data_IF_140410617166
#
_entry.id   IF_140410617166
#
_cell.length_a   1.000
_cell.length_b   1.000
_cell.length_c   1.000
_cell.angle_alpha   90.00
_cell.angle_beta   90.00
_cell.angle_gamma   90.00
#
_symmetry.space_group_name_H-M   'P 1'
#
loop_
_entity.id
_entity.type
_entity.pdbx_description
1 polymer ?
#
# COMPACT_ATOMS: atom_id res chain seq x y z
N UNK A 1 -25.58 21.61 8.43
CA UNK A 1 -24.38 23.21 8.79
C UNK A 1 -25.19 23.95 7.18
N UNK A 2 -25.36 25.07 7.36
CA UNK A 2 -25.37 25.95 6.35
C UNK A 2 -24.43 26.39 5.96
N UNK A 3 -23.91 26.53 3.89
CA UNK A 3 -22.63 26.71 4.02
C UNK A 3 -21.75 28.03 4.31
N UNK A 4 -22.75 29.12 5.19
CA UNK A 4 -22.61 30.52 5.38
C UNK A 4 -22.23 30.32 6.75
N UNK A 5 -22.68 29.20 7.50
CA UNK A 5 -21.84 28.88 8.85
C UNK A 5 -20.38 28.44 8.74
N UNK A 6 -19.50 28.23 8.28
CA UNK A 6 -18.31 27.50 7.84
C UNK A 6 -17.50 28.86 7.69
N UNK A 7 -16.59 29.20 8.40
CA UNK A 7 -15.63 30.01 8.79
C UNK A 7 -14.22 29.78 8.02
N UNK A 8 -13.84 28.14 8.73
CA UNK A 8 -12.80 27.83 8.35
C UNK A 8 -12.98 26.38 8.14
N UNK A 9 -12.12 26.26 6.76
CA UNK A 9 -11.82 24.45 6.38
C UNK A 9 -10.45 24.40 6.89
N UNK A 10 -10.13 22.84 7.14
CA UNK A 10 -8.68 22.54 6.29
C UNK A 10 -8.71 21.57 5.16
N UNK A 11 -8.08 21.69 4.11
CA UNK A 11 -7.91 21.32 3.10
C UNK A 11 -6.65 20.16 2.69
N UNK A 12 -7.16 19.17 2.56
CA UNK A 12 -6.21 18.03 2.07
C UNK A 12 -5.46 18.86 0.48
N UNK A 13 -4.43 19.10 0.70
CA UNK A 13 -3.42 19.78 -0.44
C UNK A 13 -2.67 18.81 -1.22
N UNK A 14 -1.92 18.29 -2.26
CA UNK A 14 -1.25 18.06 -2.85
C UNK A 14 -0.43 18.63 -3.76
N UNK A 15 -0.92 20.17 -4.39
CA UNK A 15 -0.52 21.12 -4.90
C UNK A 15 -1.15 20.82 -6.43
N UNK A 16 -0.94 19.80 -6.54
CA UNK A 16 -2.07 19.17 -7.98
C UNK A 16 -2.98 20.40 -8.74
N UNK A 17 -3.39 20.10 -9.96
CA UNK A 17 -4.56 21.00 -10.22
C UNK A 17 -5.68 20.90 -9.73
N UNK A 18 -6.62 19.46 -9.14
CA UNK A 18 -7.11 19.40 -8.78
C UNK A 18 -7.82 20.38 -7.06
N UNK A 19 -6.88 19.90 -6.21
CA UNK A 19 -6.81 20.86 -5.09
C UNK A 19 -5.93 22.11 -4.90
N UNK A 20 -5.23 22.74 -5.91
CA UNK A 20 -5.41 24.46 -6.29
C UNK A 20 -6.48 24.98 -6.70
N UNK A 21 -7.52 24.69 -7.43
CA UNK A 21 -9.03 24.79 -7.95
C UNK A 21 -9.94 25.02 -6.96
N UNK A 22 -9.56 24.03 -5.97
CA UNK A 22 -10.74 23.75 -4.57
C UNK A 22 -10.09 25.56 -3.86
N UNK A 23 -9.17 25.63 -3.36
CA UNK A 23 -8.99 27.19 -2.98
C UNK A 23 -9.84 28.13 -3.01
N UNK A 24 -9.56 28.78 -4.41
CA UNK A 24 -10.53 30.17 -4.87
C UNK A 24 -12.41 28.78 -4.86
N UNK A 25 -12.34 28.22 -4.73
CA UNK A 25 -13.63 27.49 -4.95
C UNK A 25 -14.55 27.40 -3.60
N UNK A 26 -13.64 26.87 -2.85
CA UNK A 26 -14.33 27.43 -1.34
C UNK A 26 -14.69 28.63 -0.91
N UNK A 27 -13.84 29.42 -0.99
CA UNK A 27 -13.71 30.69 -0.68
C UNK A 27 -15.32 31.49 -1.68
N UNK A 28 -15.32 31.16 -2.71
CA UNK A 28 -16.79 31.40 -3.34
C UNK A 28 -18.02 31.04 -3.02
N UNK A 29 -18.22 29.64 -2.47
CA UNK A 29 -18.86 28.95 -2.51
C UNK A 29 -19.32 29.15 -0.90
N UNK A 30 -18.43 29.11 -0.32
CA UNK A 30 -18.49 29.15 1.33
C UNK A 30 -17.62 30.53 2.40
N UNK A 31 -18.86 31.26 2.16
CA UNK A 31 -18.82 32.84 2.40
C UNK A 31 -16.88 33.67 2.64
N UNK A 32 -16.37 33.42 1.61
CA UNK A 32 -15.34 33.54 1.94
C UNK A 32 -14.00 33.12 2.95
N UNK A 33 -14.46 31.66 3.71
CA UNK A 33 -14.38 30.90 4.54
C UNK A 33 -12.46 31.00 4.08
N UNK A 34 -11.57 31.14 5.53
CA UNK A 34 -10.10 30.74 5.88
C UNK A 34 -9.67 29.08 5.35
N UNK A 35 -9.07 29.14 4.29
CA UNK A 35 -8.62 27.63 4.03
C UNK A 35 -7.14 27.92 4.63
N UNK A 36 -7.36 26.64 5.19
CA UNK A 36 -5.71 26.27 5.75
C UNK A 36 -5.56 24.83 5.21
N UNK A 37 -4.16 24.46 4.03
CA UNK A 37 -3.80 23.59 3.75
C UNK A 37 -3.04 23.22 4.40
N UNK A 38 -2.95 21.59 3.88
CA UNK A 38 -2.41 20.45 4.83
C UNK A 38 -1.38 19.42 3.68
N UNK A 39 -0.25 18.96 3.28
CA UNK A 39 0.09 18.47 2.82
C UNK A 39 0.88 17.50 3.46
N UNK A 40 0.90 16.17 3.34
CA UNK A 40 1.79 14.91 4.31
C UNK A 40 2.59 14.29 3.24
N UNK A 41 3.97 14.53 3.73
CA UNK A 41 4.68 14.01 3.18
C UNK A 41 4.71 12.64 3.75
N UNK A 42 4.65 11.82 2.53
CA UNK A 42 4.48 9.90 2.73
C UNK A 42 5.86 9.22 1.65
N UNK A 43 6.69 10.27 0.90
CA UNK A 43 7.97 10.27 0.48
C UNK A 43 7.75 10.71 -1.31
N UNK A 44 6.92 11.81 -1.10
CA UNK A 44 7.43 12.18 -2.62
C UNK A 44 7.75 13.69 -2.34
N UNK A 45 8.71 13.63 -2.03
CA UNK A 45 9.80 14.82 -1.42
C UNK A 45 9.41 15.98 -2.61
N UNK A 46 9.75 15.34 -4.04
CA UNK A 46 9.99 16.11 -5.07
C UNK A 46 9.03 17.23 -4.93
N UNK A 47 7.85 16.51 -5.30
CA UNK A 47 6.13 17.12 -5.23
C UNK A 47 6.35 18.10 -4.42
N UNK A 48 6.96 18.41 -2.94
CA UNK A 48 6.69 19.15 -1.69
C UNK A 48 7.47 20.70 -1.84
N UNK A 49 8.43 20.71 -3.19
CA UNK A 49 8.93 22.08 -3.80
C UNK A 49 8.18 23.62 -3.37
N UNK A 50 8.57 24.39 -3.43
CA UNK A 50 7.53 25.48 -3.40
C UNK A 50 5.95 25.21 -3.04
N UNK A 51 5.33 24.25 -2.96
CA UNK A 51 4.16 23.85 -2.34
C UNK A 51 3.47 25.40 -1.58
N UNK A 52 4.77 25.94 -0.06
CA UNK A 52 3.76 26.68 -0.13
C UNK A 52 3.31 28.15 -0.21
N UNK A 53 4.36 28.46 -1.26
CA UNK A 53 4.67 29.56 -2.19
C UNK A 53 2.65 29.45 -2.85
N UNK A 54 2.80 28.53 -3.64
CA UNK A 54 2.14 27.90 -4.32
C UNK A 54 0.45 27.99 -3.68
N UNK A 55 0.47 27.57 -2.53
CA UNK A 55 -0.81 27.49 -1.70
C UNK A 55 -1.44 28.80 -1.40
N UNK A 56 -0.22 29.63 -0.97
CA UNK A 56 -0.31 31.01 -0.67
C UNK A 56 -0.95 32.31 -1.55
N UNK A 57 -0.43 31.79 -2.63
CA UNK A 57 -0.25 32.74 -4.39
C UNK A 57 -1.83 32.28 -4.26
N UNK A 58 -2.01 30.88 -4.53
CA UNK A 58 -3.79 30.40 -4.53
C UNK A 58 -4.64 30.84 -3.71
N UNK A 59 -4.17 31.33 -2.15
CA UNK A 59 -5.30 32.36 -1.80
C UNK A 59 -5.46 31.28 -0.33
N UNK A 60 -4.40 30.20 0.12
CA UNK A 60 -4.54 29.65 1.43
C UNK A 60 -4.34 30.52 2.25
N UNK A 61 -4.92 30.50 3.31
CA UNK A 61 -3.89 31.27 4.54
C UNK A 61 -2.64 30.90 5.24
N UNK A 62 -2.54 29.33 5.18
CA UNK A 62 -1.81 28.86 5.52
C UNK A 62 -1.22 27.31 4.88
N UNK A 63 0.27 27.02 5.11
CA UNK A 63 0.17 25.30 4.81
C UNK A 63 0.69 24.82 5.84
N UNK A 64 0.15 23.62 6.26
CA UNK A 64 1.08 22.53 6.96
C UNK A 64 1.74 21.85 5.77
N UNK A 65 3.28 21.32 6.21
CA UNK A 65 3.50 20.30 5.18
C UNK A 65 4.30 19.39 6.05
N UNK A 66 3.74 18.02 6.76
CA UNK A 66 3.91 17.44 7.69
C UNK A 66 4.61 16.58 7.34
N UNK A 67 6.04 15.71 8.01
CA UNK A 67 6.64 14.71 7.81
C UNK A 67 5.84 13.57 8.47
N UNK A 68 5.43 12.83 7.50
CA UNK A 68 5.61 11.52 7.96
C UNK A 68 5.34 10.43 8.01
N UNK A 69 6.51 9.99 7.16
CA UNK A 69 7.30 8.93 6.86
C UNK A 69 7.60 7.90 7.58
N UNK A 70 7.88 8.36 8.58
CA UNK A 70 8.62 7.38 10.13
C UNK A 70 7.52 6.16 10.27
N UNK A 71 5.74 7.48 10.47
CA UNK A 71 4.82 7.11 11.17
C UNK A 71 4.63 5.77 9.86
N UNK A 72 4.13 6.27 8.48
CA UNK A 72 3.64 5.59 7.49
C UNK A 72 4.17 4.09 7.40
N UNK A 73 5.65 4.06 7.82
CA UNK A 73 6.62 2.96 7.86
C UNK A 73 6.24 1.87 8.76
N UNK A 74 6.60 2.65 9.86
CA UNK A 74 6.43 1.75 11.24
C UNK A 74 4.77 1.26 11.66
N UNK A 75 3.74 2.33 11.55
CA UNK A 75 2.72 2.04 11.75
C UNK A 75 1.62 1.44 10.60
N UNK A 76 2.10 1.40 9.40
CA UNK A 76 1.21 0.87 8.14
C UNK A 76 1.73 -0.05 7.75
N UNK A 77 3.42 0.43 6.96
CA UNK A 77 3.88 -0.55 6.30
C UNK A 77 4.15 -2.08 6.68
N UNK A 78 4.63 -1.91 7.63
CA UNK A 78 5.63 -2.93 8.38
C UNK A 78 4.01 -3.72 8.65
N UNK A 79 3.35 -3.71 9.54
CA UNK A 79 1.87 -4.20 9.89
C UNK A 79 1.81 -4.81 8.56
N UNK A 80 1.37 -4.48 7.39
CA UNK A 80 0.78 -5.04 6.36
C UNK A 80 2.16 -5.81 5.89
N UNK A 81 3.31 -5.49 5.68
CA UNK A 81 4.38 -6.91 5.81
C UNK A 81 4.05 -7.74 6.64
N UNK A 82 4.09 -7.64 8.08
CA UNK A 82 3.91 -8.62 8.63
C UNK A 82 2.52 -9.50 8.26
N UNK A 83 1.20 -9.17 7.76
CA UNK A 83 0.11 -9.18 7.47
C UNK A 83 0.54 -10.37 6.17
N UNK A 84 1.10 -10.10 5.28
CA UNK A 84 1.39 -10.56 4.01
C UNK A 84 0.36 -9.70 3.15
N UNK A 85 0.11 -9.22 3.64
CA UNK A 85 -1.56 -7.90 2.81
C UNK A 85 -1.39 -7.70 1.76
N UNK A 86 -2.25 -7.84 0.37
CA UNK A 86 -2.31 -7.56 -0.47
C UNK A 86 -4.04 -7.37 -1.13
N UNK A 87 -4.41 -6.86 -2.09
CA UNK A 87 -5.37 -6.70 -2.96
C UNK A 87 -5.47 -6.85 -4.35
N UNK A 88 -5.71 -7.97 -4.46
CA UNK A 88 -5.25 -8.51 -6.17
C UNK A 88 -3.79 -8.12 -6.71
N UNK A 89 -3.08 -9.03 -6.13
CA UNK A 89 -1.34 -8.76 -5.97
C UNK A 89 -1.08 -7.11 -5.94
N UNK A 90 -1.74 -6.34 -5.82
CA UNK A 90 -1.64 -4.81 -5.39
C UNK A 90 -0.74 -4.50 -3.99
N UNK A 91 -0.07 -4.04 -3.88
CA UNK A 91 0.77 -4.00 -2.25
C UNK A 91 0.50 -2.68 -1.73
N UNK A 92 -0.68 -2.40 -1.90
CA UNK A 92 -1.72 -0.75 -1.09
C UNK A 92 -1.16 0.01 -0.76
N UNK A 93 0.24 0.63 -1.60
CA UNK A 93 0.84 1.97 -1.13
C UNK A 93 -0.21 3.07 -1.52
N UNK A 94 -1.05 3.31 -2.18
CA UNK A 94 -2.02 4.19 -1.68
C UNK A 94 -2.96 3.94 -0.66
N UNK A 95 -3.59 3.13 -0.86
CA UNK A 95 -4.56 2.19 0.35
C UNK A 95 -4.39 2.95 1.85
N UNK A 96 -2.57 2.39 2.07
CA UNK A 96 -2.14 2.75 3.75
C UNK A 96 -1.32 4.36 3.36
N UNK A 97 -1.25 4.80 2.79
CA UNK A 97 -1.09 6.29 2.70
C UNK A 97 -2.17 7.22 2.60
N UNK A 98 -3.38 6.91 2.42
CA UNK A 98 -4.37 7.78 2.70
C UNK A 98 -4.77 7.58 4.14
N UNK A 99 -4.51 6.62 5.06
CA UNK A 99 -5.40 6.74 6.12
C UNK A 99 -4.20 7.49 7.34
N UNK A 100 -2.89 7.34 6.82
CA UNK A 100 -1.98 8.37 7.55
C UNK A 100 -2.45 9.88 7.62
N UNK A 101 -2.30 10.66 6.30
CA UNK A 101 -2.68 11.61 6.12
C UNK A 101 -3.89 12.14 6.95
N UNK A 102 -4.88 11.32 6.49
CA UNK A 102 -5.92 11.81 6.62
C UNK A 102 -6.33 11.81 8.39
N UNK A 103 -5.47 11.09 9.23
CA UNK A 103 -5.32 10.90 10.56
C UNK A 103 -4.32 12.75 10.88
N UNK A 104 -3.23 13.00 10.27
CA UNK A 104 -3.04 14.08 10.45
C UNK A 104 -3.76 15.38 10.20
N UNK A 105 -4.61 15.05 9.23
CA UNK A 105 -5.66 16.41 8.64
C UNK A 105 -6.51 16.45 10.03
N UNK A 106 -7.71 15.53 10.47
CA UNK A 106 -8.29 15.69 11.66
C UNK A 106 -7.32 16.23 13.15
N UNK A 107 -6.01 15.70 13.04
CA UNK A 107 -5.29 16.38 13.98
C UNK A 107 -4.93 17.56 13.63
N UNK A 108 -5.02 18.06 12.59
CA UNK A 108 -4.75 20.03 12.66
C UNK A 108 -6.05 20.79 12.27
N UNK A 109 -6.92 19.73 11.23
CA UNK A 109 -8.68 20.52 12.00
C UNK A 109 -9.08 20.65 13.62
N UNK A 110 -8.66 19.66 14.28
CA UNK A 110 -8.79 20.19 15.74
C UNK A 110 -8.23 21.55 16.36
N UNK A 111 -6.86 20.96 15.84
CA UNK A 111 -6.00 22.07 16.46
C UNK A 111 -6.34 23.49 15.97
N UNK A 112 -7.08 23.60 14.71
CA UNK A 112 -7.02 25.02 14.19
C UNK A 112 -8.74 25.36 14.49
N UNK A 113 -9.53 24.08 15.31
CA UNK A 113 -10.84 24.80 15.23
C UNK A 113 -11.36 24.84 13.84
N UNK A 114 -11.30 24.09 13.17
CA UNK A 114 -12.26 24.50 11.90
C UNK A 114 -13.52 23.66 12.18
N UNK A 115 -14.20 24.00 11.08
CA UNK A 115 -15.86 23.95 10.65
C UNK A 115 -15.53 23.07 9.98
N UNK A 116 -14.85 22.47 8.91
CA UNK A 116 -14.86 21.18 8.08
C UNK A 116 -13.77 21.33 7.55
N UNK A 117 -13.90 19.81 7.04
CA UNK A 117 -12.05 19.16 6.09
C UNK A 117 -12.98 19.25 4.69
N UNK A 118 -11.98 19.44 3.42
CA UNK A 118 -12.04 19.22 2.52
C UNK A 118 -11.08 18.44 1.59
N UNK A 119 -11.72 17.85 1.03
CA UNK A 119 -10.76 17.10 -0.34
C UNK A 119 -11.11 17.33 -1.33
N UNK A 120 -9.52 16.52 -2.38
CA UNK A 120 -10.10 17.04 -3.80
C UNK A 120 -10.15 15.44 -4.61
N UNK A 121 -10.58 14.10 -3.82
CA UNK A 121 -10.79 13.07 -4.50
C UNK A 121 -12.04 13.20 -5.10
N UNK A 122 -11.66 12.28 -6.61
CA UNK A 122 -13.10 12.26 -7.92
C UNK A 122 -14.07 11.30 -6.64
N UNK A 123 -15.34 11.53 -7.75
CA UNK A 123 -16.27 10.41 -7.33
C UNK A 123 -16.06 8.85 -7.61
N UNK A 124 -15.20 8.95 -8.63
CA UNK A 124 -14.71 7.99 -9.35
C UNK A 124 -13.54 6.83 -8.83
N UNK A 125 -13.01 7.38 -8.11
CA UNK A 125 -11.64 6.74 -6.81
C UNK A 125 -12.23 6.33 -5.44
N UNK A 126 -11.13 5.28 -4.85
CA UNK A 126 -11.14 4.94 -3.99
C UNK A 126 -11.06 5.79 -2.94
N UNK A 127 -10.42 6.80 -2.94
CA UNK A 127 -9.32 7.75 -2.05
C UNK A 127 -10.73 8.05 -1.31
N UNK A 128 -11.53 8.96 -2.31
CA UNK A 128 -12.57 9.55 -1.05
C UNK A 128 -13.28 8.58 0.04
N UNK A 129 -13.13 7.18 -0.45
CA UNK A 129 -13.99 6.52 0.95
C UNK A 129 -12.81 6.31 1.78
N UNK A 130 -11.38 6.40 1.57
CA UNK A 130 -10.32 5.57 2.51
C UNK A 130 -9.94 7.31 3.59
N UNK A 131 -9.87 8.34 2.46
CA UNK A 131 -10.16 9.98 3.18
C UNK A 131 -11.32 9.82 4.69
N UNK A 132 -12.34 9.66 4.12
CA UNK A 132 -13.94 9.83 4.62
C UNK A 132 -13.80 8.67 5.72
N UNK A 133 -13.47 7.41 5.72
CA UNK A 133 -13.74 6.47 6.79
C UNK A 133 -12.53 7.03 8.03
N UNK A 134 -11.50 7.13 7.32
CA UNK A 134 -10.62 7.57 8.52
C UNK A 134 -11.23 9.22 9.64
N UNK A 135 -11.67 10.01 8.51
CA UNK A 135 -12.12 11.73 8.78
C UNK A 135 -13.18 11.01 10.09
N UNK A 136 -14.43 10.06 9.59
CA UNK A 136 -15.35 9.79 10.29
C UNK A 136 -14.79 9.07 11.84
N UNK A 137 -13.61 8.13 11.40
CA UNK A 137 -13.39 7.45 13.38
C UNK A 137 -12.85 8.87 14.02
N UNK A 138 -12.00 9.88 13.34
CA UNK A 138 -11.17 11.15 14.68
C UNK A 138 -12.67 12.59 14.84
N UNK A 139 -12.92 11.86 13.38
CA UNK A 139 -13.63 13.82 13.65
C UNK A 139 -15.05 13.46 13.51
N UNK A 140 -15.74 12.61 13.93
CA UNK A 140 -17.14 11.76 13.41
C UNK A 140 -18.76 13.13 13.22
N UNK A 141 -18.24 14.28 13.69
CA UNK A 141 -19.49 14.81 13.62
C UNK A 141 -18.91 16.10 12.76
N UNK A 142 -17.96 16.01 12.33
CA UNK A 142 -17.18 17.16 11.18
C UNK A 142 -17.79 17.48 9.87
N UNK A 143 -18.25 18.35 8.96
CA UNK A 143 -18.59 17.89 7.83
C UNK A 143 -17.34 17.80 7.55
N UNK A 144 -17.63 17.00 5.78
CA UNK A 144 -16.76 17.04 4.83
C UNK A 144 -17.30 17.71 3.60
N UNK A 145 -15.97 18.37 3.01
CA UNK A 145 -16.37 18.83 1.93
C UNK A 145 -15.49 18.54 0.38
N UNK A 146 -16.43 17.41 -0.48
CA UNK A 146 -15.82 16.88 -1.13
C UNK A 146 -16.41 17.69 -2.76
N UNK A 147 -15.54 18.86 -3.29
CA UNK A 147 -15.97 19.58 -4.16
C UNK A 147 -16.72 18.63 -5.71
N UNK A 148 -15.83 17.47 -5.94
CA UNK A 148 -16.33 16.44 -7.24
C UNK A 148 -17.59 15.99 -6.95
N UNK A 149 -18.40 16.02 -5.78
CA UNK A 149 -19.63 15.76 -5.86
C UNK A 149 -20.51 17.23 -5.66
N UNK A 150 -20.39 18.29 -5.83
CA UNK A 150 -21.31 19.18 -5.72
C UNK A 150 -20.86 20.86 -6.66
N UNK A 151 -19.50 20.61 -7.18
CA UNK A 151 -19.34 21.55 -8.41
C UNK A 151 -19.78 21.41 -9.78
N UNK A 152 -19.90 22.23 -10.48
CA UNK A 152 -20.27 21.85 -12.06
C UNK A 152 -19.51 21.75 -13.11
N UNK A 153 -17.66 21.36 -12.92
CA UNK A 153 -16.75 21.36 -13.30
C UNK A 153 -16.52 20.02 -13.68
N UNK A 154 -16.93 19.39 -15.05
CA UNK A 154 -17.03 17.75 -15.05
C UNK A 154 -15.84 17.43 -16.32
N UNK A 155 -14.97 18.54 -16.28
CA UNK A 155 -13.62 18.14 -17.44
C UNK A 155 -12.32 18.53 -16.92
N UNK A 156 -11.25 18.10 -17.33
CA UNK A 156 -9.90 18.43 -17.03
C UNK A 156 -9.84 20.14 -17.88
N UNK A 157 -10.24 20.17 -18.74
CA UNK A 157 -10.27 21.72 -19.62
C UNK A 157 -11.48 22.31 -18.95
N UNK A 158 -12.40 22.09 -18.26
CA UNK A 158 -12.99 23.00 -17.37
C UNK A 158 -12.31 22.76 -16.15
N UNK A 159 -11.74 22.69 -15.83
CA UNK A 159 -10.74 22.71 -14.47
C UNK A 159 -9.83 23.74 -14.69
N UNK A 160 -9.27 23.46 -16.01
CA UNK A 160 -7.71 24.85 -16.29
C UNK A 160 -8.33 25.78 -16.68
N UNK A 161 -9.69 25.74 -17.51
CA UNK A 161 -10.38 27.01 -17.54
C UNK A 161 -10.50 28.22 -16.28
N UNK A 162 -11.22 26.89 -15.05
CA UNK A 162 -11.40 27.96 -14.00
C UNK A 162 -9.97 28.01 -13.26
N UNK A 163 -9.37 27.69 -13.12
CA UNK A 163 -8.13 28.04 -12.71
C UNK A 163 -7.03 29.15 -13.54
N UNK A 164 -7.07 29.29 -14.71
CA UNK A 164 -6.70 30.31 -15.18
C UNK A 164 -7.62 31.92 -14.98
N UNK A 165 -8.96 31.57 -14.93
CA UNK A 165 -9.69 32.83 -14.48
C UNK A 165 -9.33 33.14 -12.89
N UNK A 166 -8.77 32.60 -12.13
CA UNK A 166 -8.87 32.59 -10.94
C UNK A 166 -7.20 32.72 -10.71
N UNK A 167 -6.42 33.21 -11.90
CA UNK A 167 -4.90 32.92 -11.39
C UNK A 167 -4.34 32.45 -10.37
N UNK A 168 -4.91 30.86 -10.94
CA UNK A 168 -4.17 29.73 -9.63
C UNK A 168 -2.66 29.75 -10.65
N UNK A 169 -1.33 29.57 -9.79
CA UNK A 169 -0.60 29.02 -10.28
C UNK A 169 -0.14 27.32 -11.02
N UNK A 170 -0.30 27.45 -12.26
CA UNK A 170 -0.39 25.97 -12.72
C UNK A 170 0.97 26.25 -13.23
N UNK A 171 1.68 24.66 -13.13
CA UNK A 171 2.68 24.61 -14.23
C UNK A 171 2.22 23.26 -15.31
N UNK A 172 1.52 23.77 -16.30
CA UNK A 172 0.59 23.20 -16.93
C UNK A 172 1.25 22.48 -18.08
N UNK A 173 1.71 21.25 -17.82
CA UNK A 173 2.09 20.33 -19.24
C UNK A 173 0.48 19.96 -19.52
N UNK A 174 0.32 20.48 -21.36
CA UNK A 174 -0.81 19.79 -21.60
C UNK A 174 -0.77 18.58 -22.28
N UNK A 175 0.64 18.19 -22.34
CA UNK A 175 1.11 17.03 -23.31
C UNK A 175 0.97 15.49 -22.28
N UNK A 176 0.17 14.83 -22.03
CA UNK A 176 0.27 13.24 -22.31
C UNK A 176 0.42 12.83 -20.55
N UNK A 177 0.10 13.27 -19.35
CA UNK A 177 0.51 12.92 -18.47
C UNK A 177 -0.23 11.24 -17.65
N UNK A 178 0.28 10.59 -17.66
CA UNK A 178 -0.36 9.52 -16.60
C UNK A 178 -0.93 9.99 -15.34
N UNK A 179 -2.02 9.67 -15.09
CA UNK A 179 -2.25 10.13 -13.32
C UNK A 179 -1.53 9.39 -12.60
N UNK A 180 -0.70 9.65 -11.65
CA UNK A 180 0.39 8.96 -10.67
C UNK A 180 0.02 9.53 -9.78
N UNK A 181 0.32 8.42 -8.65
CA UNK A 181 0.39 8.52 -7.25
C UNK A 181 1.91 7.89 -6.40
N UNK A 182 2.48 8.81 -5.92
CA UNK A 182 4.04 8.68 -5.25
C UNK A 182 4.14 8.32 -4.23
N UNK A 183 4.46 7.67 -3.33
CA UNK A 183 4.83 7.69 -2.31
C UNK A 183 6.09 6.59 -1.60
N UNK A 184 6.75 6.54 -0.65
CA UNK A 184 8.46 6.15 -0.77
C UNK A 184 8.03 4.50 -1.08
N UNK A 185 6.69 4.07 -0.91
CA UNK A 185 6.20 2.60 -0.87
C UNK A 185 6.67 2.07 -2.53
N UNK A 186 5.32 2.94 -2.89
CA UNK A 186 5.15 2.70 -4.28
C UNK A 186 4.61 3.90 -5.00
N UNK A 187 4.95 3.73 -6.48
CA UNK A 187 4.36 4.34 -7.67
C UNK A 187 3.59 4.21 -8.51
N UNK A 188 2.01 4.09 -8.52
CA UNK A 188 0.92 4.30 -9.21
C UNK A 188 1.02 5.07 -10.90
N UNK A 189 0.86 4.05 -12.22
CA UNK A 189 0.30 4.72 -13.50
C UNK A 189 -1.27 4.49 -13.73
N UNK A 190 -1.92 5.48 -13.80
CA UNK A 190 -3.07 4.95 -14.57
C UNK A 190 -4.26 6.13 -15.79
N UNK A 191 -4.61 5.62 -16.34
CA UNK A 191 -5.15 6.53 -17.86
C UNK A 191 -4.06 6.42 -18.72
N UNK A 192 -4.78 7.48 -19.67
CA UNK A 192 -4.19 7.68 -21.32
C UNK A 192 -4.50 5.99 -21.83
N UNK A 193 -3.53 5.66 -22.32
CA UNK A 193 -3.40 4.48 -23.29
C UNK A 193 -3.81 3.09 -22.64
N UNK A 194 -3.40 3.09 -20.89
CA UNK A 194 -3.48 2.25 -20.46
C UNK A 194 -5.09 2.08 -19.83
N UNK A 195 -6.13 3.18 -20.19
CA UNK A 195 -7.59 2.50 -19.99
C UNK A 195 -8.25 1.45 -21.40
N UNK A 196 -7.22 0.84 -22.15
CA UNK A 196 -7.60 -0.17 -23.20
C UNK A 196 -6.79 -1.01 -22.33
N UNK A 197 -7.31 -1.81 -22.08
CA UNK A 197 -6.27 -3.42 -21.69
C UNK A 197 -5.85 -3.63 -22.64
N UNK A 198 -6.03 -3.93 -23.30
CA UNK A 198 -5.18 -4.57 -25.21
C UNK A 198 -3.97 -4.07 -24.97
N UNK A 199 -3.56 -2.75 -24.41
CA UNK A 199 -2.21 -2.16 -25.15
C UNK A 199 -1.35 -2.54 -23.40
N UNK A 200 -0.57 -2.77 -24.37
CA UNK A 200 1.52 -3.04 -23.57
C UNK A 200 1.76 -1.73 -22.78
N UNK A 201 1.82 -1.88 -21.92
CA UNK A 201 2.60 -0.79 -20.93
C UNK A 201 4.00 -0.51 -21.57
N UNK A 202 4.13 0.84 -21.77
CA UNK A 202 5.62 1.23 -22.55
C UNK A 202 6.25 1.66 -21.36
N UNK A 203 6.80 0.45 -20.56
CA UNK A 203 8.24 0.23 -19.79
C UNK A 203 9.47 0.81 -20.20
N UNK A 204 9.50 1.09 -21.44
CA UNK A 204 10.82 1.09 -22.40
C UNK A 204 10.71 2.92 -22.69
N UNK A 205 9.61 3.28 -22.44
CA UNK A 205 9.41 4.64 -23.08
C UNK A 205 10.37 5.81 -21.48
N UNK A 206 10.51 6.49 -22.12
CA UNK A 206 11.89 7.48 -20.99
C UNK A 206 10.92 8.27 -20.54
N UNK A 207 11.14 8.01 -19.20
CA UNK A 207 10.37 8.94 -17.65
C UNK A 207 8.64 8.19 -17.90
N UNK A 208 8.81 6.92 -18.41
CA UNK A 208 7.16 6.06 -17.90
C UNK A 208 7.41 5.36 -15.93
N UNK A 209 8.74 4.42 -16.23
CA UNK A 209 9.31 3.91 -15.20
C UNK A 209 9.90 5.12 -14.77
N UNK A 210 9.62 5.35 -12.92
CA UNK A 210 10.26 6.46 -12.34
C UNK A 210 11.36 5.84 -10.62
N UNK A 211 10.84 4.44 -10.60
CA UNK A 211 11.02 3.99 -9.48
C UNK A 211 12.45 2.73 -9.77
N UNK A 212 12.28 2.43 -11.02
CA UNK A 212 13.28 1.89 -11.87
C UNK A 212 13.50 1.37 -13.33
N UNK A 213 13.95 0.43 -13.85
CA UNK A 213 14.12 -0.23 -15.17
C UNK A 213 13.33 -0.81 -15.78
N UNK A 214 13.19 -1.10 -17.05
CA UNK A 214 12.70 -2.50 -17.52
C UNK A 214 13.61 -3.32 -17.12
N UNK A 215 12.90 -4.71 -16.81
CA UNK A 215 13.60 -5.84 -16.58
C UNK A 215 14.29 -6.63 -17.78
N UNK A 216 14.28 -5.84 -18.92
CA UNK A 216 14.88 -5.95 -20.26
C UNK A 216 16.07 -5.11 -20.57
N UNK A 217 16.12 -3.94 -19.81
CA UNK A 217 17.08 -3.10 -19.52
C UNK A 217 18.07 -3.40 -18.09
N UNK A 218 17.65 -3.72 -17.23
CA UNK A 218 18.26 -4.55 -16.18
C UNK A 218 19.12 -5.17 -16.32
N UNK A 219 20.93 -4.91 -15.69
CA UNK A 219 21.89 -5.88 -15.17
C UNK A 219 22.16 -6.96 -15.53
N UNK A 220 22.98 -7.56 -16.57
CA UNK A 220 23.17 -9.11 -16.77
C UNK A 220 23.60 -10.05 -15.31
N UNK A 221 24.16 -8.95 -14.40
CA UNK A 221 24.83 -9.41 -13.51
C UNK A 221 24.03 -9.37 -12.09
N UNK A 222 24.07 -10.72 -11.27
CA UNK A 222 22.59 -10.93 -10.21
C UNK A 222 23.43 -9.57 -9.12
N UNK A 223 22.39 -9.18 -8.17
CA UNK A 223 22.55 -8.38 -7.23
C UNK A 223 22.13 -9.25 -6.25
N UNK A 224 23.32 -9.30 -5.07
CA UNK A 224 22.90 -10.38 -4.02
C UNK A 224 22.89 -9.72 -2.54
N UNK A 225 21.90 -9.93 -1.71
CA UNK A 225 21.31 -9.13 -0.36
C UNK A 225 21.11 -9.76 0.66
N UNK A 226 21.41 -9.42 1.46
CA UNK A 226 20.67 -10.01 3.15
C UNK A 226 20.03 -9.04 3.98
N UNK A 227 18.89 -9.91 4.00
CA UNK A 227 18.04 -8.79 5.19
C UNK A 227 17.99 -9.48 6.59
N UNK A 228 18.18 -9.24 7.19
CA UNK A 228 18.14 -9.44 8.94
C UNK A 228 16.63 -9.26 9.31
N UNK A 229 15.85 -9.82 10.21
CA UNK A 229 14.66 -9.31 10.77
C UNK A 229 14.59 -9.87 12.41
N UNK A 230 13.70 -9.33 13.07
CA UNK A 230 13.45 -9.39 14.68
C UNK A 230 12.05 -9.34 14.67
N UNK A 231 11.61 -10.04 15.22
CA UNK A 231 10.04 -10.43 15.24
C UNK A 231 8.87 -9.70 13.63
N UNK A 232 9.53 -10.45 12.87
CA UNK A 232 8.95 -9.55 11.61
C UNK A 232 9.21 -8.32 11.04
N UNK A 233 10.17 -7.83 11.49
CA UNK A 233 10.76 -6.12 11.49
C UNK A 233 11.79 -6.68 10.69
N UNK A 234 12.23 -6.08 9.29
CA UNK A 234 13.30 -5.67 8.56
C UNK A 234 14.25 -5.15 9.96
N UNK A 235 15.44 -5.37 10.61
CA UNK A 235 16.58 -4.25 11.24
C UNK A 235 18.06 -4.43 10.20
N UNK A 236 18.07 -4.96 9.40
CA UNK A 236 19.83 -4.55 9.16
C UNK A 236 19.59 -5.34 7.69
N UNK A 237 20.55 -4.76 6.55
CA UNK A 237 20.78 -4.89 5.09
C UNK A 237 22.17 -4.88 5.26
N UNK A 238 22.74 -6.73 4.50
CA UNK A 238 23.73 -6.56 4.43
C UNK A 238 24.84 -6.71 5.70
N UNK A 239 24.27 -6.53 6.52
CA UNK A 239 24.73 -6.83 8.08
C UNK A 239 24.87 -5.26 8.67
N UNK A 240 24.36 -4.48 7.77
CA UNK A 240 24.28 -2.88 8.27
C UNK A 240 23.13 -2.11 9.33
N UNK A 241 22.91 -2.36 10.14
CA UNK A 241 21.86 -2.00 10.98
C UNK A 241 20.87 -0.36 10.73
N UNK A 242 19.79 -0.39 10.52
CA UNK A 242 19.31 0.82 9.95
C UNK A 242 17.94 0.37 10.00
N UNK A 243 16.99 1.50 10.10
CA UNK A 243 15.86 1.78 10.22
C UNK A 243 15.00 0.66 9.11
N UNK A 244 13.98 0.41 9.39
CA UNK A 244 12.52 0.12 8.23
C UNK A 244 12.66 0.78 6.82
N UNK A 245 12.58 1.89 7.15
CA UNK A 245 12.63 3.48 6.54
C UNK A 245 13.57 3.45 5.54
N UNK A 246 15.01 3.04 5.77
CA UNK A 246 15.70 3.28 5.05
C UNK A 246 16.32 2.03 4.19
N UNK A 247 15.72 0.86 4.87
CA UNK A 247 15.86 -0.56 3.98
C UNK A 247 14.94 -0.52 3.29
N UNK A 248 13.90 0.05 2.77
CA UNK A 248 12.59 0.23 2.04
C UNK A 248 13.29 1.01 0.90
N UNK A 249 13.98 1.86 1.17
CA UNK A 249 14.67 3.02 0.57
C UNK A 249 15.68 2.54 -0.23
N UNK A 250 16.44 1.70 0.32
CA UNK A 250 17.73 1.10 -0.09
C UNK A 250 17.15 -0.34 -1.33
N UNK A 251 16.10 -0.83 -1.14
CA UNK A 251 15.26 -1.91 -1.90
C UNK A 251 14.72 -1.48 -2.56
N UNK A 252 14.63 -0.02 -2.37
CA UNK A 252 13.74 0.44 -3.72
C UNK A 252 14.73 1.12 -4.68
N UNK A 253 16.17 1.15 -4.43
CA UNK A 253 17.32 1.65 -5.48
C UNK A 253 17.75 0.16 -6.01
N UNK A 254 17.81 -0.85 -4.71
CA UNK A 254 18.30 -2.28 -5.43
C UNK A 254 17.24 -2.74 -6.32
N UNK A 255 16.20 -2.47 -6.10
CA UNK A 255 15.10 -3.74 -6.73
C UNK A 255 14.85 -2.41 -8.28
N UNK A 256 14.57 -1.24 -7.91
CA UNK A 256 13.85 -0.50 -8.95
C UNK A 256 15.44 -0.89 -10.26
N UNK A 257 16.81 -0.92 -9.66
CA UNK A 257 18.24 -0.92 -10.86
C UNK A 257 18.10 -2.56 -11.17
N UNK A 258 17.16 -3.68 -10.72
CA UNK A 258 17.01 -4.46 -10.81
C UNK A 258 15.85 -5.05 -11.99
N UNK A 259 14.85 -4.02 -11.81
CA UNK A 259 13.78 -3.93 -12.85
C UNK A 259 12.81 -4.89 -11.87
N UNK A 260 13.35 -5.01 -10.68
CA UNK A 260 11.87 -5.63 -10.10
C UNK A 260 10.72 -5.03 -9.15
N UNK A 261 9.61 -5.46 -9.46
CA UNK A 261 8.19 -4.92 -8.78
C UNK A 261 7.65 -4.06 -9.86
N UNK A 262 7.56 -4.52 -10.53
CA UNK A 262 5.86 -3.75 -11.49
C UNK A 262 5.53 -4.83 -11.77
N UNK A 263 3.59 -4.39 -11.68
CA UNK A 263 2.64 -5.11 -11.77
C UNK A 263 1.54 -4.22 -12.10
N UNK A 264 1.02 -4.97 -13.72
CA UNK A 264 0.04 -3.98 -14.59
C UNK A 264 -0.96 -5.23 -14.08
N UNK A 265 -2.10 -4.94 -13.51
CA UNK A 265 -3.49 -5.21 -12.94
C UNK A 265 -4.84 -4.68 -13.34
N UNK A 266 -5.91 -5.06 -13.98
CA UNK A 266 -6.85 -4.70 -13.71
C UNK A 266 -7.65 -5.11 -12.36
N UNK A 267 -7.83 -4.39 -11.18
CA UNK A 267 -8.22 -4.25 -10.23
C UNK A 267 -9.92 -4.09 -9.96
N UNK A 268 -10.26 -4.93 -9.04
CA UNK A 268 -12.00 -4.20 -8.82
C UNK A 268 -11.47 -3.08 -7.89
N UNK A 269 -12.13 -2.22 -7.75
CA UNK A 269 -12.01 -1.17 -7.48
C UNK A 269 -13.61 -1.11 -6.30
N UNK A 270 -13.68 -0.20 -4.85
CA UNK A 270 -14.48 -0.18 -4.04
C UNK A 270 -16.12 -0.02 -4.09
N UNK A 271 -15.90 1.47 -5.31
CA UNK A 271 -16.84 1.75 -5.95
C UNK A 271 -17.49 1.27 -6.83
N UNK A 272 -17.17 0.13 -7.61
CA UNK A 272 -17.74 -1.16 -8.35
C UNK A 272 -17.31 -1.46 -9.21
N UNK A 273 -16.16 -0.43 -9.83
CA UNK A 273 -16.09 -0.46 -11.30
C UNK A 273 -14.50 -1.33 -11.07
N UNK A 274 -14.29 -2.04 -12.39
CA UNK A 274 -12.46 -2.19 -12.77
C UNK A 274 -11.98 -1.16 -13.10
N UNK A 275 -10.30 -1.19 -12.79
CA UNK A 275 -9.44 -0.44 -13.15
C UNK A 275 -8.65 -0.95 -13.63
N UNK A 276 -7.54 -0.83 -14.25
CA UNK A 276 -6.15 -0.99 -14.75
C UNK A 276 -5.35 0.34 -14.02
N UNK A 277 -4.40 0.11 -13.14
CA UNK A 277 -2.65 0.32 -12.73
C UNK A 277 -1.96 -0.35 -13.26
N UNK A 278 -0.88 0.26 -13.67
CA UNK A 278 0.60 -0.36 -13.58
C UNK A 278 1.60 0.37 -12.34
N UNK A 279 2.15 -0.85 -11.44
CA UNK A 279 2.53 -0.12 -10.14
C UNK A 279 3.99 -0.48 -10.46
N UNK A 280 4.81 0.75 -9.57
CA UNK A 280 5.86 0.16 -9.23
C UNK A 280 6.23 0.18 -7.79
N UNK A 281 6.42 -1.06 -7.16
CA UNK A 281 6.55 -1.13 -5.73
C UNK A 281 8.24 -2.34 -5.79
N UNK A 282 9.04 -1.42 -6.11
CA UNK A 282 10.41 -2.70 -5.89
C UNK A 282 11.08 -3.10 -4.64
N UNK A 283 11.06 -2.03 -3.55
CA UNK A 283 11.53 -2.43 -2.16
C UNK A 283 10.26 -3.08 -1.34
N UNK A 284 9.17 -2.93 -2.20
CA UNK A 284 7.75 -3.64 -0.96
C UNK A 284 7.72 -5.18 -1.90
N UNK A 285 8.33 -5.29 -2.93
CA UNK A 285 8.18 -7.01 -3.84
C UNK A 285 9.74 -7.59 -3.05
N UNK A 286 10.47 -6.96 -2.80
CA UNK A 286 11.32 -7.85 -1.85
C UNK A 286 11.35 -8.28 -0.73
N UNK A 287 10.89 -7.02 0.00
CA UNK A 287 10.59 -7.36 1.63
C UNK A 287 9.56 -8.57 1.61
N UNK A 288 8.64 -8.14 0.90
CA UNK A 288 7.65 -9.49 0.91
C UNK A 288 8.33 -10.78 0.58
N UNK A 289 8.82 -11.25 -0.21
CA UNK A 289 9.44 -11.94 -0.35
C UNK A 289 10.21 -12.86 0.63
N UNK A 290 11.37 -11.71 0.92
CA UNK A 290 12.18 -11.95 2.33
C UNK A 290 11.38 -12.88 3.38
N UNK A 291 10.39 -11.51 3.78
CA UNK A 291 9.67 -12.00 4.65
C UNK A 291 8.62 -13.07 4.79
N UNK A 292 8.08 -13.70 3.95
CA UNK A 292 7.56 -14.59 3.51
C UNK A 292 8.62 -16.07 3.68
N UNK A 293 9.85 -15.54 3.46
CA UNK A 293 10.75 -16.94 2.86
C UNK A 293 11.22 -17.47 4.75
N UNK A 294 11.16 -16.44 5.12
CA UNK A 294 11.65 -16.16 6.87
C UNK A 294 10.23 -17.42 7.63
N UNK A 295 9.26 -16.55 7.03
CA UNK A 295 7.89 -17.42 8.03
C UNK A 295 7.83 -18.93 7.40
N UNK A 296 8.31 -19.71 6.65
CA UNK A 296 8.40 -21.14 5.80
C UNK A 296 9.36 -21.64 6.81
N UNK A 297 10.38 -21.19 7.70
CA UNK A 297 11.01 -21.43 8.83
C UNK A 297 10.75 -21.62 10.30
N UNK A 298 9.82 -20.44 10.56
CA UNK A 298 9.67 -20.08 11.63
C UNK A 298 8.11 -20.70 12.60
N UNK A 299 7.22 -20.79 11.08
CA UNK A 299 5.90 -21.00 11.55
C UNK A 299 5.80 -22.28 11.37
N UNK A 300 4.45 -22.92 12.40
CA UNK A 300 3.93 -24.35 11.83
C UNK A 300 2.47 -24.15 10.94
N UNK A 301 2.62 -25.36 10.59
CA UNK A 301 1.62 -25.57 9.43
C UNK A 301 0.36 -24.88 9.39
N UNK A 302 -0.41 -24.79 11.22
CA UNK A 302 -1.64 -24.30 10.91
C UNK A 302 -1.79 -22.43 11.80
N UNK A 303 -0.82 -22.35 11.89
CA UNK A 303 -0.68 -21.04 11.54
C UNK A 303 -0.09 -20.42 10.72
N UNK A 304 0.85 -20.87 9.73
CA UNK A 304 1.11 -20.32 8.88
C UNK A 304 -0.27 -20.14 7.83
N UNK A 305 -0.95 -21.31 7.42
CA UNK A 305 -2.02 -21.50 7.15
C UNK A 305 -3.23 -20.03 6.97
N UNK A 306 -3.28 -20.66 8.49
CA UNK A 306 -4.72 -19.13 9.23
C UNK A 306 -4.15 -17.83 8.71
N UNK A 307 -2.80 -17.24 8.88
CA UNK A 307 -2.70 -16.19 8.32
C UNK A 307 -2.31 -15.81 7.25
N UNK A 308 -2.21 -16.68 6.28
CA UNK A 308 -2.47 -16.56 4.93
C UNK A 308 -3.76 -16.07 4.65
N UNK A 309 -4.86 -16.96 5.17
CA UNK A 309 -6.30 -16.76 5.02
C UNK A 309 -6.46 -15.26 5.32
N UNK A 310 -6.06 -15.01 6.36
CA UNK A 310 -6.42 -13.86 7.24
C UNK A 310 -5.60 -12.95 6.32
N UNK A 311 -4.82 -12.67 5.21
CA UNK A 311 -4.43 -12.14 4.92
C UNK A 311 -4.93 -10.92 3.58
N UNK A 312 -5.67 -12.17 3.45
CA UNK A 312 -6.57 -11.35 2.03
C UNK A 312 -7.89 -10.54 3.05
N UNK A 313 -7.95 -11.00 4.13
CA UNK A 313 -9.58 -10.08 4.92
C UNK A 313 -8.80 -8.50 5.29
N UNK A 314 -7.53 -8.92 5.53
CA UNK A 314 -6.76 -7.42 6.25
C UNK A 314 -5.99 -7.21 4.88
N UNK A 315 -5.89 -7.05 3.89
CA UNK A 315 -5.64 -6.48 2.42
C UNK A 315 -7.21 -5.79 2.40
N UNK A 316 -8.40 -6.80 2.08
CA UNK A 316 -9.75 -6.01 1.84
C UNK A 316 -9.75 -5.06 2.52
N UNK A 317 -9.55 -4.69 3.76
CA UNK A 317 -9.64 -3.67 4.70
C UNK A 317 -9.10 -2.65 4.90
N UNK A 318 -7.66 -3.26 4.60
CA UNK A 318 -6.83 -2.05 3.87
C UNK A 318 -6.93 -1.25 2.95
N UNK A 319 -7.57 -2.21 1.62
CA UNK A 319 -8.18 -1.23 0.53
C UNK A 319 -8.94 -0.27 0.14
N UNK A 320 -9.61 -1.03 1.17
CA UNK A 320 -11.85 -0.69 1.42
C UNK A 320 -11.29 1.03 2.82
N UNK A 321 -10.36 0.95 2.84
CA UNK A 321 -9.82 2.08 3.77
C UNK A 321 -10.45 1.89 5.10
N UNK A 322 -10.47 1.05 5.71
CA UNK A 322 -11.27 0.35 6.90
C UNK A 322 -9.92 -0.11 7.92
N UNK A 323 -9.11 1.44 7.98
CA UNK A 323 -7.52 0.58 8.64
C UNK A 323 -7.97 0.88 10.42
N UNK A 324 -8.94 2.11 10.61
CA UNK A 324 -9.39 2.38 12.12
C UNK A 324 -10.92 1.34 12.49
N UNK A 325 -10.78 0.26 12.19
CA UNK A 325 -11.87 -1.33 12.79
C UNK A 325 -11.10 -1.69 13.75
N UNK A 326 -12.54 -2.24 14.39
CA UNK A 326 -12.22 -3.28 15.29
C UNK A 326 -11.46 -4.57 14.72
N UNK A 327 -11.95 -4.89 14.02
CA UNK A 327 -11.48 -6.16 13.34
C UNK A 327 -9.86 -6.34 12.33
N UNK A 328 -9.54 -4.94 12.01
CA UNK A 328 -8.46 -4.93 11.26
C UNK A 328 -7.57 -4.98 12.81
N UNK A 329 -8.01 -4.22 13.86
CA UNK A 329 -6.73 -4.27 15.44
C UNK A 329 -6.75 -5.51 15.68
N UNK A 330 -8.10 -6.64 15.38
CA UNK A 330 -8.01 -7.46 15.99
C UNK A 330 -7.37 -8.70 15.36
N UNK A 331 -7.18 -8.33 13.47
CA UNK A 331 -6.09 -9.11 13.12
C UNK A 331 -4.73 -8.96 13.12
N UNK A 332 -4.31 -7.37 13.79
CA UNK A 332 -3.53 -6.96 13.69
C UNK A 332 -2.57 -7.77 14.82
N UNK A 333 -3.41 -7.78 16.22
CA UNK A 333 -3.45 -8.64 17.33
C UNK A 333 -2.68 -9.77 16.67
N UNK A 334 -3.66 -10.46 16.21
CA UNK A 334 -3.54 -12.10 15.69
C UNK A 334 -2.37 -12.09 15.07
N UNK A 335 -1.34 -10.99 13.71
CA UNK A 335 -0.55 -11.21 13.00
C UNK A 335 0.55 -10.88 13.90
N UNK A 336 0.90 -10.10 14.68
CA UNK A 336 1.96 -9.70 16.04
C UNK A 336 2.26 -10.33 16.69
N UNK A 337 1.10 -11.67 17.06
CA UNK A 337 1.41 -12.72 18.15
C UNK A 337 2.22 -13.84 17.14
N UNK A 338 1.83 -13.96 16.13
CA UNK A 338 2.54 -14.95 14.73
C UNK A 338 4.01 -14.45 14.55
N UNK A 339 4.41 -12.92 14.60
CA UNK A 339 5.43 -12.98 14.27
C UNK A 339 6.89 -12.90 15.54
N UNK A 340 6.32 -13.20 16.83
CA UNK A 340 7.09 -12.79 17.94
C UNK A 340 8.50 -14.11 17.31
N UNK A 341 8.60 -15.18 17.13
CA UNK A 341 9.71 -15.84 16.63
C UNK A 341 9.73 -15.91 15.10
N UNK A 342 9.10 -14.67 14.34
CA UNK A 342 9.74 -14.73 12.83
C UNK A 342 11.14 -13.50 12.91
N UNK A 343 11.99 -14.35 13.38
CA UNK A 343 13.86 -13.57 13.65
C UNK A 343 14.00 -14.73 13.26
N UNK A 344 15.39 -13.74 12.09
CA UNK A 344 16.62 -14.78 11.53
C UNK A 344 17.09 -13.93 10.24
N UNK A 345 17.88 -14.49 9.43
CA UNK A 345 18.34 -13.99 7.93
C UNK A 345 17.97 -14.33 7.02
N UNK A 346 17.68 -13.67 5.91
CA UNK A 346 17.20 -13.96 4.19
C UNK A 346 18.17 -13.22 3.46
N UNK A 347 19.01 -14.27 2.60
CA UNK A 347 19.86 -14.32 1.33
C UNK A 347 18.83 -14.09 0.25
N UNK A 348 18.76 -12.99 -0.79
CA UNK A 348 17.84 -13.11 -1.90
C UNK A 348 19.18 -13.12 -3.05
N UNK A 349 18.30 -13.29 -4.56
CA UNK A 349 18.94 -12.74 -5.21
C UNK A 349 17.97 -12.37 -6.53
N UNK A 350 18.82 -10.88 -6.78
CA UNK A 350 18.14 -9.81 -7.78
C UNK A 350 17.95 -9.73 -9.01
N UNK A 351 17.36 -10.04 -9.91
CA UNK A 351 18.20 -10.76 -11.43
C UNK A 351 17.19 -10.21 -12.28
N UNK A 352 16.90 -9.35 -12.96
CA UNK A 352 15.79 -8.89 -13.81
C UNK A 352 14.50 -9.43 -13.96
N UNK A 353 13.94 -8.50 -12.85
CA UNK A 353 12.68 -8.85 -12.57
C UNK A 353 12.21 -10.03 -11.89
N UNK A 354 13.35 -10.38 -11.38
CA UNK A 354 12.97 -11.81 -10.18
C UNK A 354 13.66 -11.92 -8.94
N UNK A 355 12.70 -11.68 -8.11
CA UNK A 355 14.01 -11.74 -6.84
C UNK A 355 13.87 -13.57 -6.46
N UNK A 356 15.14 -14.00 -6.45
CA UNK A 356 15.39 -15.01 -6.09
C UNK A 356 15.99 -16.15 -4.68
N UNK A 357 15.14 -16.53 -3.93
CA UNK A 357 15.19 -17.34 -2.55
C UNK A 357 16.97 -17.99 -2.87
N UNK A 358 18.02 -17.14 -2.06
CA UNK A 358 19.03 -18.20 -2.13
C UNK A 358 19.63 -18.25 -0.73
N UNK A 359 18.69 -18.59 0.58
CA UNK A 359 19.10 -18.89 1.38
C UNK A 359 18.35 -18.46 2.69
N UNK A 360 17.82 -18.95 3.89
CA UNK A 360 17.26 -18.50 4.81
C UNK A 360 17.76 -19.15 6.34
N UNK A 361 18.14 -19.01 7.54
CA UNK A 361 18.64 -18.99 8.73
C UNK A 361 17.67 -18.18 10.11
N UNK A 362 17.40 -19.01 10.83
CA UNK A 362 16.57 -18.63 11.86
C UNK A 362 16.68 -19.29 13.44
N UNK A 363 17.23 -19.46 14.38
CA UNK A 363 17.21 -20.04 15.73
C UNK A 363 15.94 -20.21 16.30
N UNK A 364 15.07 -19.49 15.49
CA UNK A 364 13.63 -20.29 15.84
C UNK A 364 12.89 -21.29 14.95
N UNK A 365 13.94 -22.19 13.61
CA UNK A 365 13.55 -22.78 12.68
C UNK A 365 12.87 -23.86 13.14
N UNK A 366 11.91 -24.15 12.34
CA UNK A 366 10.98 -25.54 12.96
C UNK A 366 11.59 -26.62 12.10
N UNK A 367 12.38 -26.06 11.20
CA UNK A 367 12.48 -26.88 10.20
C UNK A 367 13.77 -27.56 10.94
N UNK A 368 14.29 -28.58 10.70
CA UNK A 368 15.36 -29.89 11.12
C UNK A 368 15.90 -30.66 10.02
N UNK A 369 17.26 -30.43 10.07
CA UNK A 369 17.82 -30.93 8.94
C UNK A 369 17.70 -32.46 8.93
N UNK A 370 18.00 -32.91 10.57
CA UNK A 370 18.21 -34.01 11.48
C UNK A 370 16.98 -34.62 10.76
N UNK A 371 15.65 -34.24 10.97
CA UNK A 371 14.53 -35.40 10.87
C UNK A 371 13.98 -35.23 9.46
N UNK A 372 14.17 -34.07 8.33
CA UNK A 372 14.23 -33.45 6.93
C UNK A 372 14.95 -34.69 6.10
N UNK A 373 16.38 -35.18 6.76
CA UNK A 373 16.78 -36.16 5.79
C UNK A 373 16.27 -37.10 4.78
N UNK A 374 16.92 -36.88 3.78
CA UNK A 374 16.21 -38.64 2.83
C UNK A 374 17.30 -39.85 3.51
N UNK A 375 18.47 -39.58 4.39
CA UNK A 375 19.68 -40.50 4.56
C UNK A 375 18.95 -41.12 5.76
N UNK A 376 19.96 -41.85 6.74
CA UNK A 376 19.63 -42.31 8.09
C UNK A 376 19.95 -41.29 8.90
N UNK A 377 17.57 -41.47 9.79
CA UNK A 377 17.92 -41.19 10.94
C UNK A 377 17.61 -41.65 12.10
N UNK A 378 18.04 -40.82 13.36
CA UNK A 378 17.25 -41.82 14.33
C UNK A 378 16.20 -40.90 15.08
N UNK A 379 15.74 -40.10 15.05
CA UNK A 379 14.51 -39.19 15.73
C UNK A 379 13.25 -39.38 14.99
N UNK A 380 13.18 -40.26 13.99
CA UNK A 380 11.94 -40.40 14.10
C UNK A 380 11.29 -41.85 13.02
N UNK A 381 10.62 -42.45 13.89
CA UNK A 381 10.37 -43.77 13.62
C UNK A 381 9.45 -44.31 12.14
N UNK A 382 9.69 -44.07 11.42
CA UNK A 382 8.75 -44.12 10.23
C UNK A 382 7.60 -45.29 10.15
N UNK A 383 7.59 -45.88 11.41
CA UNK A 383 6.70 -47.01 11.66
C UNK A 383 5.39 -46.34 12.06
N UNK A 384 5.38 -45.08 12.40
CA UNK A 384 4.21 -44.38 13.22
C UNK A 384 3.34 -44.04 11.96
N UNK A 385 4.33 -43.54 11.19
CA UNK A 385 3.23 -43.14 10.22
C UNK A 385 2.19 -44.08 9.37
N UNK A 386 2.48 -45.25 9.45
CA UNK A 386 1.05 -46.43 8.99
C UNK A 386 0.05 -45.90 10.27
N UNK A 387 -0.05 -46.12 11.47
CA UNK A 387 -1.00 -46.13 12.92
C UNK A 387 -1.80 -44.89 12.18
N UNK A 388 -1.25 -43.41 12.17
CA UNK A 388 -1.83 -42.14 11.19
C UNK A 388 -2.49 -42.31 10.37
N UNK A 389 -1.79 -43.27 9.09
CA UNK A 389 -2.80 -43.18 7.68
C UNK A 389 -3.57 -44.06 8.07
N UNK A 390 -3.72 -45.02 9.07
CA UNK A 390 -4.87 -46.25 8.99
C UNK A 390 -6.06 -45.10 9.68
N UNK A 391 -5.91 -44.02 10.51
CA UNK A 391 -6.68 -43.64 11.44
C UNK A 391 -7.12 -42.29 10.43
N UNK A 392 -6.37 -41.67 10.22
CA UNK A 392 -6.68 -40.17 9.21
C UNK A 392 -7.42 -41.08 8.12
N UNK A 393 -6.99 -42.15 7.48
CA UNK A 393 -7.66 -42.22 6.19
C UNK A 393 -9.09 -43.16 6.42
N UNK A 394 -9.43 -43.33 7.66
CA UNK A 394 -10.92 -44.04 7.68
C UNK A 394 -11.97 -43.88 7.23
N UNK A 395 -12.21 -42.08 7.34
CA UNK A 395 -13.46 -41.76 6.71
C UNK A 395 -13.54 -42.38 5.36
N UNK A 396 -12.05 -41.83 4.53
CA UNK A 396 -12.26 -42.10 3.23
C UNK A 396 -12.45 -43.92 2.90
N UNK A 397 -11.94 -44.44 3.48
CA UNK A 397 -12.14 -46.00 3.77
C UNK A 397 -13.84 -46.33 3.53
N UNK A 398 -14.16 -46.39 4.77
CA UNK A 398 -15.63 -45.74 5.37
C UNK A 398 -16.96 -45.62 3.80
N UNK A 399 -16.55 -44.54 3.30
CA UNK A 399 -16.95 -43.55 2.26
C UNK A 399 -16.96 -44.43 0.87
N UNK A 400 -15.95 -44.93 0.62
CA UNK A 400 -15.82 -45.94 -0.30
C UNK A 400 -16.48 -46.76 -0.55
N UNK A 401 -16.53 -47.68 0.37
CA UNK A 401 -17.05 -48.68 1.02
C UNK A 401 -18.89 -48.70 0.85
N UNK A 402 -19.45 -47.15 1.44
CA UNK A 402 -20.73 -46.81 1.54
C UNK A 402 -21.21 -46.62 0.09
N UNK A 403 -19.98 -46.02 -1.11
CA UNK A 403 -20.51 -45.82 -2.18
C UNK A 403 -20.47 -46.99 -3.17
N UNK A 404 -19.32 -48.40 -3.07
CA UNK A 404 -19.64 -49.12 -3.49
C UNK A 404 -20.72 -50.35 -3.53
N UNK A 405 -21.07 -50.32 -2.28
CA UNK A 405 -22.19 -51.02 -1.83
C UNK A 405 -23.89 -50.09 -2.47
N UNK A 406 -23.77 -49.02 -2.80
CA UNK A 406 -24.95 -48.27 -3.34
C UNK A 406 -25.00 -48.10 -4.83
N UNK A 407 -23.70 -48.36 -5.11
CA UNK A 407 -23.20 -48.58 -6.85
C UNK A 407 -23.86 -49.92 -7.51
N UNK A 408 -24.10 -50.62 -6.52
CA UNK A 408 -24.66 -51.84 -6.76
C UNK A 408 -26.03 -52.23 -6.56
N UNK A 409 -26.87 -51.05 -6.45
CA UNK A 409 -28.23 -51.14 -6.27
C UNK A 409 -28.59 -50.46 -7.87
#
# INVERSE_FOLDING_TARGET
MNKSDIKKVVLAYSGGLDTSVIIPWLKENYNNCEVIAVSGNVGQADELEGLEEKAIKTGASKLYVEDLTDEFVDDFIIPAVKAGAMYEDYMLGTSLARPVIAKRLAEIAIAEGADAICHGCTGKGNDQVRFELTLKHFVPDMPIIAPWREWSIKSREEEIAYAEAHNVPLKINRETNYSKDKNLWHLSHEGLDLEDAGNEPQYEKKGFLEMGVSPIDAPDTPTYITLDFEAGVPVALDGVKMSAKDIILKLNELGGKNGIGLLDIVENRLVGMKCRGVYETPGGTILYAAHEYLETLCLDKMTMHKKQELAITFGELVYDGQWYTPLREALSAFVDKTQEHVTGKVKLCLYKGNVIKAGAWSDWSLYSEEIATFGEDHVYDQADSKGFINLFGLPIKVQAQVDAKNAKK
#
